data_IF_555527306325
#
_entry.id   IF_555527306325
#
_cell.length_a   1.000
_cell.length_b   1.000
_cell.length_c   1.000
_cell.angle_alpha   90.00
_cell.angle_beta   90.00
_cell.angle_gamma   90.00
#
_symmetry.space_group_name_H-M   'P 1'
#
loop_
_entity.id
_entity.type
_entity.pdbx_description
1 polymer ?
#
# COMPACT_ATOMS: atom_id res chain seq x y z
N UNK A 1 12.87 3.20 -6.67
CA UNK A 1 14.08 2.38 -6.82
C UNK A 1 15.07 3.49 -6.54
N UNK A 2 14.63 5.37 -6.58
CA UNK A 2 15.52 6.05 -5.80
C UNK A 2 16.15 5.93 -4.44
N UNK A 3 15.35 5.50 -3.42
CA UNK A 3 15.79 5.26 -2.14
C UNK A 3 16.22 3.88 -1.62
N UNK A 4 15.98 2.77 -2.78
CA UNK A 4 16.32 1.38 -2.43
C UNK A 4 15.43 0.99 -1.54
N UNK A 5 14.56 1.36 -0.68
CA UNK A 5 13.76 0.51 0.18
C UNK A 5 12.77 -0.42 -0.42
N UNK A 6 12.69 -1.91 -0.41
CA UNK A 6 11.81 -2.51 -0.26
C UNK A 6 10.60 -2.49 -0.28
N UNK A 7 9.63 -1.85 -0.86
CA UNK A 7 7.93 -1.69 -0.61
C UNK A 7 6.93 -2.92 -1.69
N UNK A 8 6.41 -3.24 -0.90
CA UNK A 8 5.22 -3.73 -2.01
C UNK A 8 3.35 -3.41 -1.30
N UNK A 9 2.55 -3.71 -2.62
CA UNK A 9 1.15 -3.38 -2.71
C UNK A 9 0.34 -4.56 -2.27
N UNK A 10 -0.34 -4.93 -1.21
CA UNK A 10 -0.89 -6.32 -0.73
C UNK A 10 -2.67 -5.38 -0.71
N UNK A 11 -3.50 -5.44 -1.47
CA UNK A 11 -3.18 -6.61 -2.70
C UNK A 11 -3.67 -4.98 -3.61
N UNK A 12 -3.32 -5.00 -4.86
CA UNK A 12 -3.50 -4.50 -6.00
C UNK A 12 -4.63 -4.56 -6.58
N UNK A 13 -5.51 -5.69 -6.17
CA UNK A 13 -6.65 -6.07 -6.49
C UNK A 13 -7.86 -6.48 -5.21
N UNK A 14 -8.84 -5.22 -5.17
CA UNK A 14 -10.09 -5.92 -3.99
C UNK A 14 -10.71 -7.53 -4.21
N UNK A 15 -10.55 -8.05 -3.29
CA UNK A 15 -10.98 -9.77 -3.61
C UNK A 15 -12.65 -9.92 -4.80
N UNK A 16 -13.58 -8.73 -4.44
CA UNK A 16 -14.81 -9.19 -5.28
C UNK A 16 -14.54 -8.49 -7.03
N UNK A 17 -13.21 -7.73 -7.42
CA UNK A 17 -13.18 -7.59 -8.61
C UNK A 17 -12.02 -9.03 -8.88
N UNK A 18 -11.54 -9.57 -8.39
CA UNK A 18 -11.13 -10.86 -9.40
C UNK A 18 -11.68 -11.56 -9.96
N UNK A 19 -11.16 -11.93 -11.38
CA UNK A 19 -12.15 -12.81 -12.26
C UNK A 19 -12.70 -13.96 -11.77
N UNK A 20 -12.48 -14.35 -10.81
CA UNK A 20 -12.96 -16.20 -10.17
C UNK A 20 -14.45 -15.83 -9.42
N UNK A 21 -14.69 -14.23 -9.09
CA UNK A 21 -15.74 -13.72 -7.88
C UNK A 21 -16.82 -12.95 -9.07
N UNK A 22 -16.52 -13.02 -10.06
CA UNK A 22 -17.31 -12.36 -11.30
C UNK A 22 -19.77 -13.08 -10.53
N UNK A 23 -19.54 -14.24 -10.64
CA UNK A 23 -20.21 -14.98 -10.79
C UNK A 23 -20.83 -15.25 -8.55
N UNK A 24 -20.40 -14.05 -8.07
CA UNK A 24 -20.62 -14.68 -6.35
C UNK A 24 -21.27 -12.95 -6.05
N UNK A 25 -22.41 -13.35 -5.00
CA UNK A 25 -22.98 -12.14 -4.71
C UNK A 25 -22.19 -10.92 -3.56
N UNK A 26 -22.47 -9.94 -3.96
CA UNK A 26 -21.66 -8.71 -3.61
C UNK A 26 -22.99 -8.08 -2.35
N UNK A 27 -21.92 -7.28 -1.55
CA UNK A 27 -22.67 -6.08 -0.60
C UNK A 27 -23.89 -5.43 -1.45
N UNK A 28 -24.91 -5.28 -0.77
CA UNK A 28 -25.70 -4.21 -1.75
C UNK A 28 -24.78 -2.58 -0.88
N UNK A 29 -24.67 -1.71 -2.11
CA UNK A 29 -23.95 -0.63 -2.13
C UNK A 29 -22.59 -0.93 -2.68
N UNK A 30 -21.86 -2.31 -2.64
CA UNK A 30 -20.79 -2.27 -3.23
C UNK A 30 -19.63 -2.67 -2.20
N UNK A 31 -18.19 -2.64 -2.19
CA UNK A 31 -17.48 -2.26 -0.81
C UNK A 31 -15.98 -2.04 -1.28
N UNK A 32 -16.60 -0.01 -1.22
CA UNK A 32 -15.76 0.97 -1.56
C UNK A 32 -14.67 1.30 -0.93
N UNK A 33 -14.55 0.52 0.64
CA UNK A 33 -13.45 0.76 1.37
C UNK A 33 -12.20 -0.25 0.76
N UNK A 34 -12.65 -1.37 0.39
CA UNK A 34 -11.92 -2.49 -0.31
C UNK A 34 -11.06 -1.95 -1.57
N UNK A 35 -12.29 -1.65 -2.29
CA UNK A 35 -11.05 -0.81 -3.66
C UNK A 35 -10.25 0.00 -3.30
N UNK A 36 -10.69 1.08 -2.50
CA UNK A 36 -9.85 2.62 -2.15
C UNK A 36 -8.95 1.78 -1.42
N UNK A 37 -8.80 0.78 -0.44
CA UNK A 37 -7.56 0.32 0.11
C UNK A 37 -6.61 -0.39 -1.05
N UNK A 38 -7.01 -1.01 -2.20
CA UNK A 38 -6.03 -1.91 -3.55
C UNK A 38 -5.92 -0.91 -4.02
N UNK A 39 -5.80 0.43 -4.14
CA UNK A 39 -5.80 1.64 -5.00
C UNK A 39 -4.66 2.14 -4.33
N UNK A 40 -4.67 2.53 -2.84
CA UNK A 40 -4.14 3.27 -2.27
C UNK A 40 -3.14 2.81 -1.50
N UNK A 41 -3.08 1.35 -1.13
CA UNK A 41 -1.80 1.14 -0.04
C UNK A 41 -1.02 0.76 -0.62
N UNK A 42 -0.33 1.05 0.80
CA UNK A 42 1.90 1.07 0.28
C UNK A 42 2.64 0.55 1.79
N UNK A 43 2.97 -1.16 1.43
CA UNK A 43 3.30 -1.73 2.10
C UNK A 43 4.81 -1.23 2.38
N UNK A 44 4.89 -1.04 3.67
CA UNK A 44 6.60 -0.52 4.27
C UNK A 44 7.40 -1.94 4.66
N UNK A 45 8.46 -1.85 4.45
CA UNK A 45 9.47 -2.72 5.49
C UNK A 45 8.87 -3.50 7.01
N UNK A 46 8.46 -3.94 7.48
CA UNK A 46 8.41 -4.28 8.90
C UNK A 46 8.89 -6.13 9.06
N UNK A 47 9.73 -6.35 9.89
CA UNK A 47 9.92 -7.43 10.67
C UNK A 47 10.72 -6.99 11.80
N UNK A 48 11.07 -8.70 12.63
CA UNK A 48 11.44 -8.01 14.04
C UNK A 48 13.19 -7.88 13.61
N UNK A 49 13.57 -7.93 12.90
CA UNK A 49 14.96 -7.61 12.32
C UNK A 49 15.40 -5.85 12.01
N UNK A 50 14.20 -5.54 11.64
CA UNK A 50 14.81 -3.88 11.50
C UNK A 50 15.56 -2.78 12.56
N UNK A 51 16.76 -3.07 12.63
CA UNK A 51 17.41 -2.10 13.04
C UNK A 51 16.95 -0.45 12.91
N UNK A 52 17.12 0.07 14.28
CA UNK A 52 16.36 1.92 14.32
C UNK A 52 16.73 1.95 13.05
N UNK A 53 18.41 2.47 12.56
CA UNK A 53 18.91 2.90 11.73
C UNK A 53 18.04 2.91 10.58
N UNK A 54 17.98 1.58 9.98
CA UNK A 54 17.11 1.09 8.59
C UNK A 54 15.67 1.50 8.91
N UNK A 55 15.21 1.81 10.01
CA UNK A 55 13.59 2.40 10.08
C UNK A 55 13.75 4.07 10.19
N UNK A 56 15.03 4.87 10.89
CA UNK A 56 14.93 6.22 10.86
C UNK A 56 14.95 6.13 8.73
N UNK A 57 15.84 5.72 8.33
CA UNK A 57 15.89 6.00 6.58
C UNK A 57 14.97 6.19 6.34
N UNK A 58 13.95 4.70 6.31
CA UNK A 58 12.56 4.52 5.48
C UNK A 58 11.23 5.62 6.38
N UNK A 59 11.57 5.89 7.57
CA UNK A 59 10.71 7.09 7.78
C UNK A 59 10.91 8.39 6.90
N UNK A 60 12.14 8.81 7.07
CA UNK A 60 12.81 10.42 6.05
C UNK A 60 12.74 10.19 4.92
N UNK A 61 12.73 9.10 4.57
CA UNK A 61 12.14 8.72 2.67
C UNK A 61 10.93 8.72 2.49
N UNK A 62 10.29 8.67 3.06
CA UNK A 62 8.68 8.61 3.03
C UNK A 62 8.14 10.08 3.73
N UNK A 63 8.54 10.72 4.60
CA UNK A 63 8.33 12.10 4.53
C UNK A 63 9.12 12.74 3.49
N UNK A 64 10.15 12.69 3.25
CA UNK A 64 10.32 13.54 1.94
C UNK A 64 9.81 13.13 0.74
N UNK A 65 9.75 11.95 0.48
CA UNK A 65 8.31 11.30 -0.67
C UNK A 65 6.92 12.28 -0.64
N UNK A 66 6.46 12.66 0.97
CA UNK A 66 5.08 13.01 0.62
C UNK A 66 5.48 14.21 0.37
N UNK A 67 6.29 15.09 0.96
CA UNK A 67 6.56 16.48 1.21
C UNK A 67 6.61 16.93 -0.68
N UNK A 68 7.58 16.31 -1.17
CA UNK A 68 8.29 16.48 -2.63
C UNK A 68 6.15 16.38 -3.28
N UNK A 69 5.52 15.40 -2.99
CA UNK A 69 4.01 15.04 -3.91
C UNK A 69 3.39 16.64 -3.42
N UNK A 70 3.16 16.51 -2.16
CA UNK A 70 2.85 18.23 -1.95
C UNK A 70 3.10 19.59 -2.28
N UNK A 71 4.34 19.09 -2.98
CA UNK A 71 4.88 20.53 -3.10
C UNK A 71 4.21 20.51 -4.78
N UNK A 72 4.20 20.03 -5.75
CA UNK A 72 3.90 19.44 -6.56
C UNK A 72 2.37 19.67 -7.32
#
# INVERSE_FOLDING_TARGET
>A
EKDHIPTAIYYHTALHQHAPYTGYPRADGGLPVAEELAATVLSLPFHPYLEEPLQDRIVDSLRGAIAAVRAA
#
